data_IF_738044556820
#
_entry.id   IF_738044556820
#
_cell.length_a   1.000
_cell.length_b   1.000
_cell.length_c   1.000
_cell.angle_alpha   90.00
_cell.angle_beta   90.00
_cell.angle_gamma   90.00
#
_symmetry.space_group_name_H-M   'P 1'
#
loop_
_entity.id
_entity.type
_entity.pdbx_description
1 polymer ?
#
# COMPACT_ATOMS: atom_id res chain seq x y z
N UNK A 1 -11.12 -14.17 18.06
CA UNK A 1 -12.06 -13.02 18.37
C UNK A 1 -10.90 -12.54 19.79
N UNK A 2 -11.71 -13.28 20.88
CA UNK A 2 -10.93 -12.66 22.23
C UNK A 2 -9.52 -12.34 22.22
N UNK A 3 -8.65 -12.68 21.33
CA UNK A 3 -7.41 -12.56 21.69
C UNK A 3 -7.36 -10.83 21.23
N UNK A 4 -8.13 -10.55 19.82
CA UNK A 4 -7.66 -9.13 19.41
C UNK A 4 -8.35 -8.25 20.23
N UNK A 5 -9.54 -8.68 21.03
CA UNK A 5 -10.03 -7.86 22.03
C UNK A 5 -9.45 -8.04 23.41
N UNK A 6 -8.32 -8.54 23.53
CA UNK A 6 -7.51 -8.16 24.76
C UNK A 6 -6.22 -7.62 24.40
N UNK A 7 -5.92 -7.58 22.94
CA UNK A 7 -4.87 -6.73 22.71
C UNK A 7 -5.32 -5.29 22.68
N UNK A 8 -6.46 -5.16 22.41
CA UNK A 8 -7.21 -3.53 22.48
C UNK A 8 -7.31 -3.19 24.21
N UNK A 9 -7.57 -4.15 24.63
CA UNK A 9 -8.28 -3.50 26.21
C UNK A 9 -6.63 -3.53 27.17
N UNK A 10 -5.64 -4.43 26.54
CA UNK A 10 -4.15 -3.70 26.82
C UNK A 10 -3.48 -3.30 26.41
N UNK A 11 -3.74 -2.24 25.18
CA UNK A 11 -2.83 -1.76 24.56
C UNK A 11 -1.55 -0.74 25.50
N UNK A 12 -2.09 0.43 26.15
CA UNK A 12 -1.23 1.34 27.04
C UNK A 12 -1.11 0.35 28.16
N UNK A 13 -1.67 -1.18 28.92
CA UNK A 13 -1.15 -1.31 29.71
C UNK A 13 0.53 -1.70 29.33
N UNK A 14 0.49 -2.46 28.35
CA UNK A 14 2.20 -2.99 27.44
C UNK A 14 2.55 -2.77 26.43
N UNK A 15 2.32 -1.09 26.72
CA UNK A 15 2.55 -0.91 25.21
C UNK A 15 2.81 -1.52 23.96
N UNK A 16 1.27 -2.36 23.87
CA UNK A 16 0.77 -2.89 22.54
C UNK A 16 0.89 -1.78 21.17
N UNK A 17 2.01 -1.82 20.39
CA UNK A 17 1.99 -0.80 19.26
C UNK A 17 1.66 -1.88 18.05
N UNK A 18 1.56 -2.92 17.82
CA UNK A 18 1.85 -4.08 17.16
C UNK A 18 1.11 -5.70 17.37
N UNK A 19 -0.17 -6.11 16.50
CA UNK A 19 -0.59 -7.23 16.81
C UNK A 19 0.25 -7.84 15.08
N UNK A 20 0.23 -9.18 15.39
CA UNK A 20 0.26 -9.89 14.44
C UNK A 20 -0.41 -11.02 14.35
N UNK A 21 -0.78 -11.82 13.05
CA UNK A 21 -1.82 -13.18 12.92
C UNK A 21 -1.58 -13.92 11.54
N UNK A 22 -0.29 -15.22 12.19
CA UNK A 22 -0.20 -15.79 11.50
C UNK A 22 -1.27 -16.70 10.94
N UNK A 23 -2.71 -16.75 11.03
CA UNK A 23 -3.83 -17.77 11.30
C UNK A 23 -4.57 -16.95 9.84
N UNK A 24 -5.15 -18.22 9.58
CA UNK A 24 -6.83 -17.72 8.47
C UNK A 24 -7.14 -19.25 8.22
N UNK A 25 -8.36 -18.65 7.98
CA UNK A 25 -9.05 -19.95 7.77
C UNK A 25 -8.57 -20.75 6.66
N UNK A 26 -8.31 -22.42 6.48
CA UNK A 26 -7.88 -22.90 5.34
C UNK A 26 -9.46 -23.97 4.70
N UNK A 27 -9.75 -23.41 3.55
CA UNK A 27 -10.80 -23.94 3.04
C UNK A 27 -10.38 -24.38 1.59
N UNK A 28 -10.43 -25.50 1.25
CA UNK A 28 -10.23 -25.93 0.30
C UNK A 28 -11.57 -25.30 -1.15
N UNK A 29 -11.76 -24.01 -0.98
CA UNK A 29 -13.04 -23.42 -2.30
C UNK A 29 -12.40 -22.27 -2.74
N UNK A 30 -13.49 -21.96 -3.74
CA UNK A 30 -13.32 -20.18 -4.61
C UNK A 30 -13.96 -19.92 -3.34
N UNK A 31 -13.24 -18.66 -2.94
CA UNK A 31 -13.71 -17.87 -1.72
C UNK A 31 -15.09 -17.34 -2.60
N UNK A 32 -16.06 -17.20 -1.88
CA UNK A 32 -17.46 -16.08 -2.59
C UNK A 32 -17.66 -15.16 -1.76
N UNK A 33 -17.45 -14.94 -0.29
CA UNK A 33 -17.96 -14.44 0.98
C UNK A 33 -16.55 -14.03 1.55
N UNK A 34 -15.34 -14.13 0.54
CA UNK A 34 -14.14 -13.14 1.42
C UNK A 34 -14.17 -11.73 1.20
N UNK A 35 -15.23 -11.16 1.66
CA UNK A 35 -15.47 -9.34 1.54
C UNK A 35 -14.84 -8.93 2.93
N UNK A 36 -14.07 -9.16 3.20
CA UNK A 36 -13.89 -8.58 4.73
C UNK A 36 -15.09 -8.55 5.82
N UNK A 37 -16.22 -9.03 5.07
CA UNK A 37 -17.41 -8.56 6.51
C UNK A 37 -17.60 -10.19 7.01
N UNK A 38 -16.38 -10.97 7.43
CA UNK A 38 -16.42 -12.40 8.54
C UNK A 38 -16.18 -11.69 9.99
N UNK A 39 -16.83 -11.93 10.99
CA UNK A 39 -16.36 -11.75 12.37
C UNK A 39 -14.96 -11.44 13.06
N UNK A 40 -14.17 -12.35 12.00
CA UNK A 40 -12.62 -12.35 12.43
C UNK A 40 -12.15 -10.90 11.84
N UNK A 41 -12.61 -11.21 10.05
CA UNK A 41 -11.61 -9.65 9.63
C UNK A 41 -12.28 -8.08 10.65
N UNK A 42 -13.38 -8.08 10.38
CA UNK A 42 -14.18 -7.24 11.23
C UNK A 42 -13.37 -6.62 12.29
N UNK A 43 -13.26 -7.76 13.57
CA UNK A 43 -12.37 -7.59 14.54
C UNK A 43 -10.83 -6.93 14.62
N UNK A 44 -10.12 -7.73 12.85
CA UNK A 44 -8.85 -7.38 12.89
C UNK A 44 -8.71 -5.57 12.59
N UNK A 45 -9.93 -5.41 12.10
CA UNK A 45 -10.49 -3.86 11.56
C UNK A 45 -10.56 -3.25 12.99
N UNK A 46 -11.45 -3.57 13.98
CA UNK A 46 -11.02 -2.90 15.04
C UNK A 46 -9.91 -2.68 15.93
N UNK A 47 -9.01 -3.63 15.67
CA UNK A 47 -7.54 -4.06 15.97
C UNK A 47 -7.24 -2.13 15.69
N UNK A 48 -6.95 -2.46 14.64
CA UNK A 48 -6.63 -1.03 13.79
C UNK A 48 -6.65 0.01 14.13
N UNK A 49 -8.34 0.07 13.88
CA UNK A 49 -9.11 1.37 14.26
C UNK A 49 -9.10 2.24 15.79
N UNK A 50 -8.39 1.08 16.38
CA UNK A 50 -7.66 1.08 18.15
C UNK A 50 -6.19 1.69 17.99
N UNK A 51 -5.69 2.08 17.00
CA UNK A 51 -4.31 2.54 16.91
C UNK A 51 -3.45 1.58 16.55
N UNK A 52 -3.52 0.39 16.41
CA UNK A 52 -2.41 -0.96 16.99
C UNK A 52 -2.03 -1.59 15.14
N UNK A 53 -0.97 -1.35 15.10
CA UNK A 53 -0.27 -1.37 13.44
C UNK A 53 -0.94 -3.48 13.47
N UNK A 54 -1.58 -3.88 12.32
CA UNK A 54 -1.66 -5.06 12.37
C UNK A 54 -1.23 -5.69 11.04
N UNK A 55 -0.88 -6.44 11.27
CA UNK A 55 -0.21 -7.91 9.84
C UNK A 55 -0.46 -8.94 10.13
N UNK A 56 -1.00 -9.61 8.61
CA UNK A 56 -1.65 -10.95 8.75
C UNK A 56 -0.92 -11.44 7.59
N UNK A 57 -1.36 -13.15 7.42
CA UNK A 57 -0.85 -13.61 6.60
C UNK A 57 -1.82 -13.64 5.49
N UNK A 58 -1.22 -13.55 4.65
CA UNK A 58 -2.56 -13.61 2.92
C UNK A 58 -2.92 -15.47 2.94
N UNK A 59 -2.35 -16.14 3.28
CA UNK A 59 -2.50 -17.81 3.09
C UNK A 59 -2.18 -18.48 2.55
N UNK A 60 -2.58 -19.95 2.59
CA UNK A 60 -1.41 -20.68 2.24
C UNK A 60 -2.16 -21.39 1.02
N UNK A 61 -3.16 -21.67 0.57
CA UNK A 61 -4.32 -21.82 0.03
C UNK A 61 -3.69 -22.77 -0.98
N UNK A 62 -3.85 -24.13 -1.23
CA UNK A 62 -3.50 -24.67 -2.28
C UNK A 62 -2.45 -25.45 -2.14
N UNK A 63 -1.20 -25.15 -1.52
CA UNK A 63 -0.24 -25.95 -0.70
C UNK A 63 0.68 -26.96 -1.63
N UNK A 64 1.06 -26.30 -2.73
CA UNK A 64 1.79 -27.00 -3.96
C UNK A 64 0.57 -27.60 -5.57
N UNK A 65 -0.60 -27.58 -4.94
CA UNK A 65 -1.01 -28.30 -5.71
C UNK A 65 -2.12 -26.92 -7.09
N UNK A 66 -0.89 -27.13 -8.12
CA UNK A 66 -1.59 -25.68 -9.02
C UNK A 66 -2.58 -26.18 -9.93
N UNK A 67 -3.67 -25.80 -8.92
CA UNK A 67 -5.32 -25.90 -9.46
C UNK A 67 -5.84 -24.50 -8.69
N UNK A 68 -4.77 -23.66 -10.03
CA UNK A 68 -5.77 -22.64 -10.48
C UNK A 68 -6.54 -21.84 -9.58
N UNK A 69 -6.70 -20.27 -9.43
CA UNK A 69 -7.50 -19.43 -9.06
C UNK A 69 -6.62 -18.50 -8.77
N UNK A 70 -7.54 -17.20 -8.98
CA UNK A 70 -7.37 -16.19 -8.31
C UNK A 70 -8.31 -15.88 -7.30
N UNK A 71 -8.16 -15.24 -6.25
CA UNK A 71 -9.35 -14.84 -5.61
C UNK A 71 -9.13 -16.26 -3.85
N UNK A 72 -7.88 -16.36 -3.57
CA UNK A 72 -7.64 -17.50 -2.27
C UNK A 72 -7.18 -17.06 -1.12
N UNK A 73 -7.17 -15.58 -1.11
CA UNK A 73 -7.09 -14.42 0.77
C UNK A 73 -8.42 -15.07 1.14
N UNK A 74 -8.60 -15.50 2.07
CA UNK A 74 -9.48 -15.94 3.30
C UNK A 74 -9.51 -15.20 4.42
N UNK A 75 -10.26 -14.77 4.83
CA UNK A 75 -10.39 -14.29 6.22
C UNK A 75 -9.13 -15.00 7.50
N UNK A 76 -8.98 -14.57 7.87
CA UNK A 76 -8.89 -12.72 8.07
C UNK A 76 -8.01 -11.79 6.84
N UNK A 77 -7.18 -12.54 6.08
CA UNK A 77 -6.39 -11.88 5.58
C UNK A 77 -7.36 -10.88 4.24
N UNK A 78 -8.36 -11.25 4.27
CA UNK A 78 -9.69 -10.66 3.23
C UNK A 78 -9.87 -8.98 4.49
N UNK A 79 -9.63 -8.39 5.63
CA UNK A 79 -9.34 -7.26 5.99
C UNK A 79 -9.21 -6.48 5.51
N UNK A 80 -10.06 -5.75 5.57
CA UNK A 80 -9.99 -3.69 4.88
C UNK A 80 -8.64 -3.09 5.19
N UNK A 81 -8.52 -2.95 6.93
CA UNK A 81 -7.20 -2.17 7.30
C UNK A 81 -6.02 -2.33 7.56
N UNK A 82 -5.61 -3.97 7.96
CA UNK A 82 -4.39 -4.44 8.06
C UNK A 82 -4.17 -4.45 7.41
N UNK A 83 -2.73 -4.47 7.16
CA UNK A 83 -1.59 -5.20 5.83
C UNK A 83 -1.63 -6.43 6.00
N UNK A 84 -2.01 -7.65 4.62
CA UNK A 84 -1.56 -8.73 4.32
C UNK A 84 -0.64 -9.02 3.67
N UNK A 85 -0.03 -10.05 4.23
CA UNK A 85 0.99 -10.20 4.10
C UNK A 85 1.73 -11.53 2.76
N UNK A 86 2.31 -10.97 1.98
CA UNK A 86 2.38 -12.61 0.71
C UNK A 86 3.75 -13.11 0.84
N UNK A 87 4.66 -14.58 0.28
CA UNK A 87 5.40 -14.73 0.48
C UNK A 87 6.47 -15.06 -0.50
N UNK A 88 7.66 -14.45 -0.40
CA UNK A 88 8.71 -14.83 -1.25
C UNK A 88 9.30 -15.98 -0.81
N UNK A 89 10.31 -16.50 -1.84
CA UNK A 89 11.11 -17.62 -1.89
C UNK A 89 12.61 -16.45 -1.43
N UNK A 90 13.55 -17.57 -1.64
CA UNK A 90 14.64 -16.33 -0.86
C UNK A 90 15.43 -16.23 -2.31
N UNK A 91 14.92 -16.77 -3.69
CA UNK A 91 15.55 -15.26 -4.69
C UNK A 91 14.54 -14.40 -5.28
N UNK A 92 13.60 -14.12 -4.17
CA UNK A 92 12.15 -13.03 -3.84
C UNK A 92 11.38 -13.29 -5.11
N UNK A 93 11.38 -14.47 -5.81
CA UNK A 93 10.21 -15.39 -6.38
C UNK A 93 8.68 -15.12 -5.55
N UNK A 94 8.01 -15.20 -5.78
CA UNK A 94 6.71 -15.48 -5.36
C UNK A 94 6.10 -16.73 -4.74
N UNK A 95 6.28 -16.91 -3.78
CA UNK A 95 6.26 -18.65 -3.48
C UNK A 95 5.30 -19.11 -3.94
N UNK A 96 5.07 -20.16 -4.48
CA UNK A 96 4.24 -21.00 -5.04
C UNK A 96 2.81 -21.36 -4.47
N UNK A 97 2.73 -21.03 -2.81
CA UNK A 97 1.83 -21.78 -2.20
C UNK A 97 1.42 -20.15 -1.65
N UNK A 98 1.80 -18.84 -2.33
CA UNK A 98 1.55 -17.88 -1.47
C UNK A 98 -0.08 -17.24 -1.84
N UNK A 99 -1.06 -17.35 -1.21
CA UNK A 99 -2.26 -16.90 -1.55
C UNK A 99 -2.69 -15.38 -2.47
N UNK A 100 -3.31 -15.22 -3.37
CA UNK A 100 -3.32 -14.42 -4.23
C UNK A 100 -5.18 -14.07 -4.35
N UNK A 101 -4.84 -12.48 -4.23
CA UNK A 101 -6.19 -11.88 -4.30
C UNK A 101 -7.23 -12.28 -5.83
N UNK A 102 -8.26 -11.36 -6.10
CA UNK A 102 -9.00 -10.43 -5.66
C UNK A 102 -9.41 -10.78 -4.58
N UNK A 103 -10.15 -10.19 -3.77
CA UNK A 103 -10.82 -10.58 -2.46
C UNK A 103 -12.37 -10.62 -3.53
N UNK A 104 -13.14 -11.23 -2.63
CA UNK A 104 -14.52 -11.49 -3.47
C UNK A 104 -15.19 -9.88 -4.29
N UNK A 105 -15.27 -8.79 -2.83
CA UNK A 105 -15.43 -7.63 -3.71
C UNK A 105 -14.83 -6.72 -4.21
N UNK A 106 -13.46 -7.24 -5.04
CA UNK A 106 -12.68 -7.02 -6.04
C UNK A 106 -11.35 -5.46 -5.15
N UNK A 107 -11.31 -5.86 -3.73
CA UNK A 107 -10.52 -5.47 -3.27
C UNK A 107 -9.19 -5.79 -3.80
N UNK A 108 -7.90 -5.01 -3.70
CA UNK A 108 -6.63 -5.80 -4.14
C UNK A 108 -5.94 -6.26 -2.74
N UNK A 109 -5.86 -7.58 -2.57
CA UNK A 109 -4.59 -7.93 -2.08
C UNK A 109 -3.97 -9.14 -2.53
N UNK A 110 -2.06 -8.92 -1.62
CA UNK A 110 -1.95 -8.79 -0.30
C UNK A 110 -1.89 -7.37 -0.74
N UNK A 111 -1.66 -6.93 0.84
CA UNK A 111 -0.85 -5.37 0.48
C UNK A 111 0.47 -5.16 -0.19
N UNK A 112 1.63 -6.27 0.59
CA UNK A 112 2.68 -6.40 0.51
C UNK A 112 3.70 -7.69 0.44
N UNK A 113 4.74 -8.22 -0.14
CA UNK A 113 5.19 -9.84 0.13
C UNK A 113 6.88 -8.99 0.73
N UNK A 114 6.87 -10.67 1.27
CA UNK A 114 8.09 -10.63 2.17
C UNK A 114 8.69 -11.98 2.02
N UNK A 115 9.70 -11.96 2.48
CA UNK A 115 10.70 -13.45 2.25
C UNK A 115 9.81 -14.01 3.37
N UNK A 116 9.11 -15.41 3.39
CA UNK A 116 8.72 -16.52 4.19
C UNK A 116 9.21 -18.20 3.79
N UNK A 117 9.69 -18.26 2.56
CA UNK A 117 10.50 -19.63 2.46
C UNK A 117 11.17 -19.97 3.36
N UNK A 118 11.24 -20.79 3.45
CA UNK A 118 12.93 -22.17 4.23
C UNK A 118 13.37 -20.94 5.21
N UNK A 119 12.60 -20.19 5.96
CA UNK A 119 13.20 -19.37 7.30
C UNK A 119 13.19 -20.33 8.32
N UNK A 120 14.73 -19.89 8.60
CA UNK A 120 14.68 -20.95 10.32
C UNK A 120 14.52 -19.93 11.12
N UNK A 121 13.54 -20.54 12.22
CA UNK A 121 12.87 -19.92 13.12
C UNK A 121 13.15 -20.50 14.65
N UNK A 122 13.01 -20.19 15.55
CA UNK A 122 13.20 -21.33 17.21
C UNK A 122 12.26 -22.26 16.71
N UNK A 123 13.01 -23.47 17.38
CA UNK A 123 11.88 -24.96 17.33
C UNK A 123 10.97 -24.85 18.64
N UNK A 124 10.24 -24.70 18.84
CA UNK A 124 9.15 -24.88 20.17
C UNK A 124 9.31 -26.32 20.59
N UNK A 125 9.26 -26.32 21.94
CA UNK A 125 9.90 -27.48 22.87
C UNK A 125 11.52 -27.86 22.95
N UNK A 126 12.50 -26.89 22.10
CA UNK A 126 13.83 -27.03 22.03
C UNK A 126 14.15 -25.93 22.92
N UNK A 127 15.58 -26.37 23.98
CA UNK A 127 15.90 -25.18 24.45
C UNK A 127 16.71 -24.25 23.39
N UNK A 128 17.56 -24.50 22.74
CA UNK A 128 18.24 -23.61 21.69
C UNK A 128 17.80 -24.31 19.57
N UNK A 129 17.23 -24.95 19.72
CA UNK A 129 17.32 -25.62 18.28
C UNK A 129 16.41 -24.56 17.61
N UNK A 130 16.81 -24.68 16.17
CA UNK A 130 15.59 -23.96 15.15
C UNK A 130 15.71 -25.13 14.15
N UNK A 131 14.57 -24.78 13.43
CA UNK A 131 13.74 -25.39 12.20
C UNK A 131 13.46 -24.65 11.22
N UNK A 132 13.55 -25.24 10.09
CA UNK A 132 12.95 -24.35 8.85
C UNK A 132 12.07 -24.57 8.59
N UNK A 133 10.96 -23.46 8.61
CA UNK A 133 9.36 -23.32 7.80
C UNK A 133 9.14 -22.74 6.95
N UNK A 134 8.50 -22.74 5.81
CA UNK A 134 8.07 -22.01 4.60
C UNK A 134 6.06 -22.05 5.03
N UNK A 135 5.79 -20.32 4.58
CA UNK A 135 4.16 -19.93 4.51
C UNK A 135 4.63 -18.41 4.29
N UNK A 136 3.47 -17.99 4.54
CA UNK A 136 2.75 -16.35 4.63
C UNK A 136 3.13 -16.72 6.12
N UNK A 137 2.64 -17.57 7.11
CA UNK A 137 2.77 -17.33 8.33
C UNK A 137 4.26 -17.43 8.74
N UNK A 138 5.09 -16.82 7.92
CA UNK A 138 6.50 -16.62 8.69
C UNK A 138 6.98 -15.45 7.82
N UNK A 139 6.31 -15.07 6.64
CA UNK A 139 6.73 -13.76 6.12
C UNK A 139 5.77 -12.60 6.98
N UNK A 140 4.72 -12.99 7.15
CA UNK A 140 3.83 -11.97 8.33
C UNK A 140 4.44 -11.23 9.68
N UNK A 141 5.33 -12.42 10.56
CA UNK A 141 6.26 -11.86 12.02
C UNK A 141 7.37 -11.24 11.21
N UNK A 142 7.74 -11.42 10.11
CA UNK A 142 8.95 -10.66 9.16
C UNK A 142 8.57 -8.86 9.20
N UNK A 143 7.17 -9.04 8.70
CA UNK A 143 6.78 -7.76 8.13
C UNK A 143 6.41 -6.79 10.12
N UNK A 144 5.78 -7.61 10.32
CA UNK A 144 6.20 -7.55 11.98
C UNK A 144 7.27 -6.58 12.76
N UNK A 145 7.92 -7.66 12.39
CA UNK A 145 9.65 -6.95 12.69
C UNK A 145 10.01 -5.56 12.05
N UNK A 146 9.47 -5.16 10.93
CA UNK A 146 9.94 -4.26 9.95
C UNK A 146 9.30 -3.31 10.33
N UNK A 147 7.76 -3.66 10.67
CA UNK A 147 6.94 -2.73 11.65
C UNK A 147 7.52 -1.80 13.12
N UNK A 148 8.15 -2.77 13.96
CA UNK A 148 8.51 -2.42 14.99
C UNK A 148 9.76 -1.55 14.89
N UNK A 149 10.62 -1.56 13.95
CA UNK A 149 11.40 -0.53 13.54
C UNK A 149 11.30 0.68 12.96
N UNK A 150 9.56 0.73 12.25
CA UNK A 150 9.22 2.00 12.04
C UNK A 150 8.42 2.78 12.84
N UNK A 151 8.07 1.96 14.08
CA UNK A 151 7.46 2.19 15.18
C UNK A 151 8.64 2.80 15.99
N UNK A 152 9.71 2.32 16.05
CA UNK A 152 10.82 2.72 16.92
C UNK A 152 11.89 3.89 16.43
N UNK A 153 11.53 3.78 15.08
CA UNK A 153 12.02 5.27 14.62
C UNK A 153 11.10 6.58 14.64
N UNK A 154 9.95 6.41 14.56
CA UNK A 154 8.66 6.91 15.13
C UNK A 154 7.63 6.52 16.16
N UNK A 155 7.94 6.63 17.51
CA UNK A 155 6.81 5.87 18.19
C UNK A 155 5.25 6.49 18.26
N UNK A 156 4.72 7.38 17.10
CA UNK A 156 3.91 8.14 17.11
C UNK A 156 3.33 7.79 15.69
N UNK A 157 3.63 6.81 14.87
CA UNK A 157 3.64 6.34 14.07
C UNK A 157 1.82 5.63 13.85
N UNK A 158 1.00 6.26 12.92
CA UNK A 158 -0.42 5.62 13.00
C UNK A 158 -0.69 4.33 11.77
N UNK A 159 -1.32 3.46 12.20
CA UNK A 159 -1.47 2.36 11.22
C UNK A 159 -1.82 3.03 9.89
N UNK A 160 -2.50 3.68 9.52
CA UNK A 160 -2.76 4.94 8.45
C UNK A 160 -1.70 4.73 7.99
N UNK A 161 -0.55 5.94 8.28
CA UNK A 161 0.89 6.31 7.84
C UNK A 161 1.63 5.08 7.28
N UNK A 162 1.72 4.12 8.80
CA UNK A 162 2.52 2.77 8.01
C UNK A 162 1.80 2.26 6.43
N UNK A 163 0.76 2.04 6.72
CA UNK A 163 -0.26 1.28 5.29
C UNK A 163 0.33 2.80 3.90
N UNK A 164 0.23 3.91 4.02
CA UNK A 164 0.56 4.52 3.07
C UNK A 164 1.82 4.42 2.98
N UNK A 165 3.20 4.80 3.51
CA UNK A 165 4.67 4.01 4.20
C UNK A 165 4.59 2.96 2.62
N UNK A 166 4.36 2.01 3.04
CA UNK A 166 4.03 0.63 2.51
C UNK A 166 3.66 0.73 0.82
N UNK A 167 2.60 1.45 0.89
CA UNK A 167 1.84 1.61 -0.33
C UNK A 167 2.50 2.46 -1.49
N UNK A 168 3.78 3.48 -0.81
CA UNK A 168 4.48 4.50 -1.47
C UNK A 168 6.01 3.85 -1.81
N UNK A 169 6.48 2.82 -0.82
CA UNK A 169 8.21 2.87 -0.48
C UNK A 169 8.22 1.86 -1.27
N UNK A 170 7.50 0.38 -1.25
CA UNK A 170 7.48 -0.72 -2.02
C UNK A 170 7.99 -0.79 -2.92
N UNK A 171 9.30 -1.81 -2.94
CA UNK A 171 9.70 -1.95 -4.22
C UNK A 171 8.91 -2.78 -5.16
N UNK A 172 9.05 -2.10 -6.37
CA UNK A 172 8.00 -3.21 -7.70
C UNK A 172 8.94 -4.36 -8.52
N UNK A 173 8.14 -5.14 -7.89
CA UNK A 173 8.28 -6.65 -8.56
C UNK A 173 7.66 -6.93 -9.94
N UNK A 174 8.01 -7.14 -11.15
CA UNK A 174 7.82 -7.41 -12.30
C UNK A 174 7.18 -8.54 -11.96
N UNK A 175 5.77 -8.65 -12.73
CA UNK A 175 3.99 -9.77 -13.06
C UNK A 175 5.15 -10.50 -14.24
N UNK A 176 5.28 -11.58 -13.63
CA UNK A 176 5.86 -12.97 -14.46
C UNK A 176 4.44 -13.92 -15.28
N UNK A 177 4.06 -12.83 -16.45
CA UNK A 177 2.90 -13.01 -17.30
C UNK A 177 3.25 -14.42 -18.08
N UNK A 178 4.35 -14.93 -18.16
CA UNK A 178 5.02 -16.22 -19.15
C UNK A 178 5.23 -17.61 -18.28
N UNK A 179 5.22 -17.98 -17.08
CA UNK A 179 6.12 -19.21 -16.46
C UNK A 179 5.30 -19.40 -15.49
N UNK A 180 3.91 -19.73 -15.47
CA UNK A 180 3.20 -20.28 -14.73
C UNK A 180 2.48 -21.07 -15.31
N UNK A 181 2.70 -22.70 -15.36
CA UNK A 181 2.17 -23.54 -16.28
C UNK A 181 0.55 -23.86 -15.99
N UNK A 182 -0.42 -23.03 -14.80
CA UNK A 182 -1.53 -22.32 -14.80
C UNK A 182 -2.15 -21.58 -15.51
N UNK A 183 -3.44 -21.54 -15.53
CA UNK A 183 -4.62 -20.73 -15.55
C UNK A 183 -4.53 -19.68 -13.88
N UNK A 184 -3.12 -19.09 -13.55
CA UNK A 184 -3.08 -18.54 -12.67
C UNK A 184 -2.64 -16.84 -13.03
N UNK A 185 -2.76 -16.57 -13.94
CA UNK A 185 -2.51 -15.50 -14.51
C UNK A 185 -3.94 -14.35 -14.40
N UNK A 186 -3.91 -14.01 -13.09
CA UNK A 186 -5.58 -13.12 -12.70
C UNK A 186 -4.90 -11.81 -12.82
N UNK A 187 -3.58 -11.43 -13.63
CA UNK A 187 -3.17 -9.99 -13.99
C UNK A 187 -4.11 -9.36 -14.83
N UNK A 188 -5.26 -9.45 -15.60
CA UNK A 188 -6.53 -9.34 -16.50
C UNK A 188 -5.80 -7.94 -16.69
N UNK A 189 -5.17 -7.00 -16.28
CA UNK A 189 -5.14 -5.75 -16.60
C UNK A 189 -3.65 -5.22 -14.97
N UNK A 190 -2.51 -5.31 -16.00
CA UNK A 190 -1.37 -4.44 -15.01
C UNK A 190 -2.03 -3.36 -14.26
N UNK A 191 -2.70 -3.56 -13.10
CA UNK A 191 -2.55 -2.96 -11.82
C UNK A 191 -1.97 -2.68 -10.85
N UNK A 192 -1.42 -1.60 -10.20
CA UNK A 192 -0.99 -1.48 -9.00
C UNK A 192 -1.81 -0.64 -7.83
N UNK A 193 -1.84 -1.22 -6.89
CA UNK A 193 -1.31 -2.47 -6.15
C UNK A 193 -1.84 -4.04 -7.02
N UNK A 194 -0.76 -4.92 -7.10
CA UNK A 194 -1.71 -6.35 -7.67
C UNK A 194 -2.12 -7.22 -7.07
N UNK A 195 -2.52 -8.28 -7.37
CA UNK A 195 -2.97 -9.20 -6.44
C UNK A 195 -2.18 -10.31 -6.06
N UNK A 196 -0.97 -10.22 -6.25
CA UNK A 196 -0.07 -11.46 -5.97
C UNK A 196 1.36 -10.78 -4.65
N UNK A 197 1.69 -9.81 -5.37
CA UNK A 197 2.75 -8.62 -4.62
C UNK A 197 2.04 -7.78 -3.62
N UNK A 198 0.66 -7.27 -4.09
CA UNK A 198 0.35 -5.81 -3.63
C UNK A 198 0.61 -4.87 -4.22
N UNK A 199 1.78 -4.08 -3.20
CA UNK A 199 2.17 -2.88 -3.86
C UNK A 199 3.38 -3.06 -4.01
N UNK A 200 4.32 -4.65 -3.38
CA UNK A 200 5.60 -5.12 -3.88
C UNK A 200 6.04 -5.49 -2.73
N UNK A 201 7.35 -5.83 -3.08
CA UNK A 201 8.70 -6.04 -1.81
C UNK A 201 8.54 -5.39 -0.90
N UNK A 202 8.42 -5.88 0.33
CA UNK A 202 9.07 -4.95 1.59
C UNK A 202 10.12 -4.09 1.63
N UNK A 203 10.33 -3.19 1.54
CA UNK A 203 11.98 -2.35 2.05
C UNK A 203 11.96 -1.94 3.29
N UNK A 204 12.75 -2.80 3.84
CA UNK A 204 12.95 -2.56 5.61
C UNK A 204 13.72 -0.74 5.85
N UNK A 205 14.43 -0.48 4.97
CA UNK A 205 15.16 0.61 4.83
C UNK A 205 14.60 1.52 4.41
N UNK A 206 14.10 1.90 3.49
CA UNK A 206 12.88 3.03 3.14
C UNK A 206 11.86 2.95 3.95
N UNK A 207 11.18 2.15 4.67
CA UNK A 207 10.26 2.07 5.34
C UNK A 207 10.43 2.55 6.18
N UNK A 208 11.75 2.30 6.83
CA UNK A 208 12.00 3.00 8.00
C UNK A 208 12.61 4.34 8.18
N UNK A 209 13.18 4.89 6.99
CA UNK A 209 13.70 6.45 7.17
C UNK A 209 12.65 6.35 6.71
N UNK A 210 11.37 6.62 5.75
CA UNK A 210 9.90 7.30 5.61
C UNK A 210 9.05 7.68 6.70
N UNK A 211 9.66 6.19 7.73
CA UNK A 211 8.29 6.54 9.21
C UNK A 211 9.09 7.48 10.10
N UNK A 212 10.14 7.57 9.84
CA UNK A 212 11.38 8.29 11.02
C UNK A 212 11.42 10.05 10.44
N UNK A 213 11.33 10.05 9.02
CA UNK A 213 11.27 11.47 8.69
C UNK A 213 10.13 12.23 8.66
N UNK A 214 9.08 11.25 8.88
CA UNK A 214 7.52 12.31 8.92
C UNK A 214 7.90 13.43 10.08
N UNK A 215 7.12 14.29 9.58
CA UNK A 215 7.14 15.85 10.51
C UNK A 215 5.82 16.35 10.34
N UNK A 216 5.10 16.07 11.56
CA UNK A 216 3.76 16.18 11.52
C UNK A 216 3.61 17.84 11.60
N UNK A 217 3.77 18.87 11.41
CA UNK A 217 4.01 20.19 11.47
C UNK A 217 3.81 20.10 9.75
N UNK A 218 4.15 19.33 8.86
CA UNK A 218 3.84 19.67 7.00
C UNK A 218 2.53 18.83 7.12
N UNK A 219 1.99 19.18 6.16
CA UNK A 219 0.60 18.49 5.58
C UNK A 219 0.77 19.10 4.13
N UNK A 220 0.19 17.66 3.24
CA UNK A 220 -0.19 17.77 1.77
C UNK A 220 -1.32 16.93 1.75
N UNK A 221 -2.02 17.60 0.70
CA UNK A 221 -3.23 17.50 0.38
C UNK A 221 -3.57 17.35 -0.68
N UNK A 222 -3.67 16.18 -2.10
CA UNK A 222 -4.28 16.17 -3.34
C UNK A 222 -6.10 16.20 -3.59
N UNK A 223 -6.26 17.20 -4.30
CA UNK A 223 -7.57 17.11 -5.05
C UNK A 223 -7.72 16.38 -5.80
N UNK A 224 -7.66 14.81 -5.83
CA UNK A 224 -8.19 13.62 -6.42
C UNK A 224 -9.10 13.21 -5.27
N UNK A 225 -10.46 12.91 -5.56
CA UNK A 225 -11.04 12.12 -4.99
C UNK A 225 -11.09 10.57 -5.07
N UNK A 226 -11.08 9.12 -4.21
CA UNK A 226 -11.03 8.13 -4.48
C UNK A 226 -11.50 7.62 -5.47
N UNK A 227 -10.98 6.30 -7.00
CA UNK A 227 -11.52 6.10 -7.67
C UNK A 227 -11.51 7.34 -8.96
N UNK A 228 -11.47 8.32 -9.11
CA UNK A 228 -11.55 9.21 -10.25
C UNK A 228 -10.71 8.67 -11.65
N UNK A 229 -11.68 8.65 -12.41
CA UNK A 229 -10.74 8.61 -14.18
C UNK A 229 -10.24 9.71 -14.27
N UNK A 230 -8.93 9.78 -14.40
CA UNK A 230 -8.00 10.61 -14.69
C UNK A 230 -7.06 10.23 -16.26
N UNK A 231 -7.36 11.00 -16.82
CA UNK A 231 -7.34 11.09 -18.54
C UNK A 231 -5.15 11.55 -18.75
N UNK A 232 -4.93 10.54 -19.80
CA UNK A 232 -3.34 11.06 -20.05
C UNK A 232 -3.09 12.45 -19.71
N UNK A 233 -2.13 12.54 -19.63
CA UNK A 233 -1.06 13.52 -19.14
C UNK A 233 -2.14 15.09 -18.48
N UNK A 234 -3.31 14.84 -17.57
CA UNK A 234 -4.28 15.50 -16.96
C UNK A 234 -3.25 16.10 -15.95
N UNK A 235 -3.59 16.92 -14.97
CA UNK A 235 -2.78 17.89 -13.96
C UNK A 235 -3.83 17.38 -12.72
N UNK A 236 -2.63 17.32 -11.90
CA UNK A 236 -2.97 17.00 -10.29
C UNK A 236 -2.67 18.48 -9.82
N UNK A 237 -3.60 18.51 -9.30
CA UNK A 237 -3.66 19.88 -7.90
C UNK A 237 -4.01 19.19 -6.54
N UNK A 238 -3.00 20.34 -5.73
CA UNK A 238 -3.89 20.36 -4.11
C UNK A 238 -2.96 21.80 -3.66
N UNK A 239 -2.97 21.29 -2.11
CA UNK A 239 -2.67 22.13 -1.51
C UNK A 239 -1.33 21.69 -0.45
N UNK A 240 -1.09 22.58 0.37
CA UNK A 240 0.02 21.87 1.69
C UNK A 240 0.39 22.98 2.66
N UNK A 241 0.82 22.71 3.26
CA UNK A 241 1.08 23.68 4.37
C UNK A 241 2.26 23.26 5.67
N UNK A 242 2.82 24.27 6.13
CA UNK A 242 3.81 23.96 7.08
C UNK A 242 5.49 24.50 6.40
N UNK A 243 5.19 24.80 5.72
CA UNK A 243 6.96 25.12 4.95
C UNK A 243 7.37 26.57 4.95
N UNK A 244 8.07 26.82 5.15
CA UNK A 244 8.43 28.32 4.89
C UNK A 244 8.76 28.62 3.37
N UNK A 245 8.23 29.80 3.13
CA UNK A 245 8.86 30.53 1.80
C UNK A 245 9.84 30.67 1.64
N UNK A 246 10.42 29.49 0.21
CA UNK A 246 11.40 29.16 -0.60
C UNK A 246 12.20 28.05 -0.03
N UNK A 247 11.16 27.16 0.51
CA UNK A 247 11.40 26.21 1.53
C UNK A 247 10.91 24.59 0.78
N UNK A 248 11.59 23.61 0.75
CA UNK A 248 10.85 22.26 0.45
C UNK A 248 10.37 22.46 -1.28
N UNK A 249 10.29 21.28 -1.27
CA UNK A 249 9.05 20.46 -2.41
C UNK A 249 8.16 19.78 -2.44
N UNK A 250 6.74 20.04 -3.00
CA UNK A 250 6.02 19.16 -3.31
C UNK A 250 6.05 17.84 -4.64
N UNK A 251 6.35 16.72 -4.08
CA UNK A 251 6.90 15.83 -5.13
C UNK A 251 5.39 14.45 -5.01
N UNK A 252 5.15 14.15 -6.90
CA UNK A 252 4.34 13.03 -6.78
C UNK A 252 4.70 12.20 -7.36
N UNK A 253 4.24 10.78 -7.28
CA UNK A 253 4.32 9.64 -7.63
C UNK A 253 3.46 9.10 -8.02
N UNK A 254 3.27 8.33 -8.98
CA UNK A 254 2.28 7.57 -9.39
C UNK A 254 2.49 5.69 -9.42
N UNK A 255 1.87 5.22 -8.97
CA UNK A 255 2.44 3.47 -8.81
C UNK A 255 3.82 3.20 -8.46
N UNK A 256 3.95 2.83 -8.65
CA UNK A 256 5.88 2.43 -8.69
C UNK A 256 6.79 2.94 -9.48
N UNK A 257 5.82 4.24 -9.62
CA UNK A 257 7.21 5.40 -10.51
C UNK A 257 8.19 5.81 -9.88
N UNK A 258 9.28 6.90 -10.32
CA UNK A 258 9.80 7.70 -9.58
C UNK A 258 9.02 8.92 -9.07
N UNK A 259 9.68 9.61 -7.85
CA UNK A 259 9.28 10.68 -7.49
C UNK A 259 9.48 11.66 -8.23
N UNK A 260 8.42 12.67 -8.53
CA UNK A 260 8.65 13.92 -9.54
C UNK A 260 8.36 15.02 -8.92
N UNK A 261 9.03 16.26 -8.90
CA UNK A 261 8.33 17.83 -8.08
C UNK A 261 7.26 17.79 -9.07
N UNK A 262 6.45 18.68 -8.29
CA UNK A 262 5.29 19.82 -8.97
C UNK A 262 5.86 21.18 -9.03
N UNK A 263 4.90 21.75 -9.74
CA UNK A 263 5.50 23.21 -9.54
C UNK A 263 4.35 23.75 -8.40
N UNK A 264 5.02 25.36 -7.77
CA UNK A 264 4.44 26.07 -6.59
C UNK A 264 3.62 27.06 -7.61
N UNK A 265 2.36 27.01 -6.95
CA UNK A 265 1.21 27.92 -7.63
C UNK A 265 1.72 29.21 -6.36
N UNK A 266 1.69 28.91 -5.45
CA UNK A 266 1.62 29.68 -4.21
C UNK A 266 2.05 31.20 -4.32
N UNK A 267 2.22 32.57 -4.06
CA UNK A 267 2.71 33.92 -4.29
C UNK A 267 3.79 33.84 -3.48
N UNK A 268 4.04 33.30 -2.17
CA UNK A 268 5.59 33.11 -1.58
C UNK A 268 5.84 32.29 -1.63
N UNK A 269 5.91 31.19 -2.14
CA UNK A 269 6.75 30.20 -2.46
C UNK A 269 6.87 28.98 -1.32
N UNK A 270 5.60 28.91 -0.75
CA UNK A 270 5.51 27.92 0.43
C UNK A 270 4.66 26.86 0.15
N UNK A 271 4.28 26.43 -1.40
CA UNK A 271 3.61 25.44 -1.42
C UNK A 271 2.62 25.18 -0.60
N UNK A 272 1.30 26.53 -0.73
CA UNK A 272 0.49 26.33 0.07
C UNK A 272 -0.66 25.95 -1.45
N UNK A 273 -0.24 26.18 -2.40
CA UNK A 273 -0.81 25.83 -3.82
C UNK A 273 -0.32 25.15 -4.71
N UNK A 274 -0.51 23.88 -5.05
CA UNK A 274 0.89 23.09 -6.06
C UNK A 274 -0.24 22.30 -7.32
N UNK A 275 0.52 22.32 -8.48
CA UNK A 275 0.34 21.50 -9.44
C UNK A 275 1.60 20.84 -10.49
N UNK A 276 0.86 19.60 -10.71
CA UNK A 276 2.09 18.43 -11.75
C UNK A 276 1.45 18.20 -12.98
N UNK A 277 1.42 18.01 -13.91
CA UNK A 277 1.17 17.77 -15.12
C UNK A 277 1.64 15.85 -15.14
N UNK A 278 0.46 15.31 -15.08
CA UNK A 278 1.53 13.48 -15.18
C UNK A 278 2.03 13.44 -16.10
N UNK A 279 3.10 12.64 -16.28
CA UNK A 279 3.65 11.85 -17.46
C UNK A 279 2.76 11.27 -18.47
N UNK A 280 3.00 10.39 -19.78
CA UNK A 280 1.96 9.76 -20.63
C UNK A 280 1.78 8.61 -20.26
N UNK A 281 0.76 7.98 -19.59
CA UNK A 281 0.83 6.73 -19.66
C UNK A 281 0.32 5.36 -20.91
N UNK A 282 0.38 4.70 -21.15
CA UNK A 282 0.65 4.01 -22.38
C UNK A 282 -0.91 2.69 -22.15
N UNK A 283 -0.98 2.66 -20.73
CA UNK A 283 -2.22 1.35 -20.27
C UNK A 283 -3.40 2.06 -19.24
N UNK A 284 -4.51 1.78 -19.47
CA UNK A 284 -5.76 2.21 -18.93
C UNK A 284 -5.45 1.20 -17.97
N UNK A 285 -6.01 2.07 -16.17
CA UNK A 285 -5.88 0.79 -15.09
C UNK A 285 -6.12 1.31 -13.82
N UNK A 286 -6.09 0.57 -12.88
CA UNK A 286 -6.53 1.48 -11.44
C UNK A 286 -4.51 1.43 -11.15
N UNK A 287 -4.24 2.60 -10.21
CA UNK A 287 -3.29 2.85 -9.71
C UNK A 287 -3.66 3.61 -8.69
N UNK A 288 -2.34 4.26 -8.07
CA UNK A 288 -2.66 4.85 -6.84
C UNK A 288 -1.16 6.35 -7.21
N UNK A 289 -2.39 7.59 -7.04
CA UNK A 289 -1.22 8.73 -6.62
C UNK A 289 -0.54 8.62 -5.28
N UNK A 290 0.31 9.32 -5.32
CA UNK A 290 1.06 9.74 -4.24
C UNK A 290 1.55 10.91 -4.05
N UNK A 291 1.14 12.09 -2.69
CA UNK A 291 2.31 13.30 -3.01
C UNK A 291 2.61 13.28 -1.34
N UNK A 292 3.80 14.09 -1.23
CA UNK A 292 4.52 14.17 -0.21
C UNK A 292 5.27 15.86 -0.36
N UNK A 293 4.95 16.31 0.58
CA UNK A 293 5.93 17.60 1.10
C UNK A 293 6.83 17.24 1.42
N UNK A 294 8.32 17.28 0.93
CA UNK A 294 9.72 17.06 1.16
C UNK A 294 10.11 18.76 2.20
N UNK A 295 10.62 18.70 2.94
CA UNK A 295 11.58 20.36 3.43
C UNK A 295 13.23 19.40 3.58
N UNK A 296 13.09 18.71 3.91
CA UNK A 296 14.74 17.99 4.09
C UNK A 296 14.54 16.65 3.95
N UNK A 297 15.86 15.47 3.77
CA UNK A 297 15.43 14.19 4.33
C UNK A 297 14.81 13.80 5.49
N UNK A 298 15.28 14.32 6.54
CA UNK A 298 14.50 14.06 7.90
C UNK A 298 13.04 14.61 8.02
N UNK A 299 12.30 15.52 7.15
CA UNK A 299 11.57 16.56 7.52
C UNK A 299 10.48 16.38 6.49
N UNK A 300 9.75 15.48 6.06
CA UNK A 300 8.41 15.38 5.27
C UNK A 300 7.22 14.80 5.80
N UNK A 301 5.94 15.70 4.81
CA UNK A 301 4.82 15.36 5.68
C UNK A 301 4.63 13.95 5.75
N UNK A 302 3.49 12.95 6.31
CA UNK A 302 2.72 12.41 5.81
C UNK A 302 2.19 12.00 4.08
N UNK A 303 2.57 10.88 3.99
CA UNK A 303 1.94 10.70 2.15
C UNK A 303 0.56 10.97 2.01
N UNK A 304 0.31 11.59 1.37
CA UNK A 304 -1.53 12.04 0.82
C UNK A 304 -1.71 11.14 -0.16
N UNK A 305 -2.34 9.43 -0.45
CA UNK A 305 -2.56 8.28 -1.55
C UNK A 305 -3.80 8.48 -1.57
N UNK A 306 -4.32 8.33 -3.43
CA UNK A 306 -5.20 8.15 -3.88
C UNK A 306 -5.47 7.62 -4.81
N UNK A 307 -6.47 6.50 -4.63
CA UNK A 307 -6.47 5.10 -5.71
C UNK A 307 -7.52 6.39 -7.23
N UNK A 308 -6.67 6.20 -8.19
CA UNK A 308 -7.58 6.57 -9.28
C UNK A 308 -7.45 5.24 -10.31
N UNK A 309 -7.94 5.57 -11.47
CA UNK A 309 -8.36 4.86 -12.76
C UNK A 309 -7.25 5.58 -14.08
N UNK A 310 -6.24 5.45 -14.28
CA UNK A 310 -5.88 6.03 -15.53
C UNK A 310 -6.85 5.79 -16.72
N UNK A 311 -6.64 6.17 -17.72
CA UNK A 311 -7.38 6.24 -19.04
C UNK A 311 -5.98 6.83 -19.78
N UNK A 312 -5.61 5.80 -20.89
CA UNK A 312 -4.50 6.21 -22.26
C UNK A 312 -5.49 7.32 -23.22
N UNK A 313 -6.74 7.38 -23.26
CA UNK A 313 -7.16 8.50 -23.99
C UNK A 313 -6.94 10.06 -23.56
N UNK A 314 -6.12 10.61 -24.36
CA UNK A 314 -6.33 12.37 -24.10
C UNK A 314 -7.50 12.71 -24.35
N UNK A 315 -7.86 13.32 -23.07
CA UNK A 315 -9.52 13.89 -22.35
C UNK A 315 -9.21 15.37 -23.59
N UNK A 316 -10.33 14.86 -24.20
CA UNK A 316 -10.97 16.09 -25.78
C UNK A 316 -11.67 16.22 -25.52
N UNK A 317 -12.29 17.84 -24.49
CA UNK A 317 -14.16 17.82 -24.92
C UNK A 317 -13.97 18.91 -23.75
N UNK A 318 -14.41 20.25 -24.30
CA UNK A 318 -15.62 21.16 -24.07
C UNK A 318 -16.67 20.50 -24.03
N UNK A 319 -17.59 20.44 -22.94
CA UNK A 319 -18.70 20.80 -23.09
C UNK A 319 -19.50 19.47 -21.88
N UNK A 320 -20.31 20.35 -21.03
CA UNK A 320 -22.09 19.77 -20.15
C UNK A 320 -21.58 18.16 -20.14
N UNK A 321 -21.37 18.09 -18.86
CA UNK A 321 -22.03 17.79 -17.32
C UNK A 321 -21.58 18.15 -16.39
N UNK A 322 -22.08 18.97 -15.54
CA UNK A 322 -22.11 18.97 -14.12
C UNK A 322 -21.21 18.26 -13.34
N UNK A 323 -20.12 17.42 -13.06
CA UNK A 323 -19.34 16.42 -12.17
C UNK A 323 -18.63 15.63 -12.62
N UNK A 324 -17.28 16.36 -12.30
CA UNK A 324 -15.73 16.06 -12.46
C UNK A 324 -14.91 16.59 -13.18
N UNK A 325 -14.13 16.70 -12.81
CA UNK A 325 -12.66 18.17 -13.61
C UNK A 325 -12.87 18.75 -13.88
N UNK A 326 -12.86 20.10 -13.30
CA UNK A 326 -12.69 21.61 -14.14
C UNK A 326 -12.10 22.28 -12.73
N UNK A 327 -10.97 23.03 -12.84
CA UNK A 327 -10.27 23.57 -14.18
C UNK A 327 -8.49 23.74 -13.24
N UNK A 328 -7.77 23.65 -14.38
CA UNK A 328 -6.31 24.79 -13.94
C UNK A 328 -6.33 26.41 -13.98
N UNK A 329 -5.51 26.90 -13.61
CA UNK A 329 -5.36 28.48 -14.16
C UNK A 329 -4.56 28.37 -15.37
N UNK A 330 -4.67 28.46 -16.57
CA UNK A 330 -4.42 29.20 -17.57
C UNK A 330 -2.60 29.75 -18.15
N UNK A 331 -2.17 29.06 -19.22
CA UNK A 331 -0.83 29.53 -19.48
C UNK A 331 -0.91 31.12 -19.64
N UNK A 332 0.59 31.34 -19.18
CA UNK A 332 0.90 32.67 -19.02
C UNK A 332 1.51 33.02 -20.73
N UNK A 333 0.29 33.14 -21.67
CA UNK A 333 0.75 34.32 -22.18
C UNK A 333 0.99 35.27 -22.04
N UNK A 334 2.38 35.48 -22.70
CA UNK A 334 2.63 37.00 -22.55
C UNK A 334 2.06 37.88 -24.56
N UNK A 335 1.58 38.67 -24.28
CA UNK A 335 1.60 39.42 -25.48
C UNK A 335 1.86 41.08 -25.15
N UNK A 336 2.73 41.44 -25.36
CA UNK A 336 2.63 43.01 -26.27
C UNK A 336 3.94 43.78 -26.52
N UNK A 337 4.03 44.42 -27.45
CA UNK A 337 5.32 45.32 -27.53
C UNK A 337 6.90 44.82 -27.51
#
# INVERSE_FOLDING_TARGET
MQGAQWAIDNRDKYGIDIVTSSLGEQQFEVHIDNDGSSAWSRQMDMVVEAGIITTLSAGNEFGGATLAGCNTIDSPGDAELPVTVASLDKDLGLAIYSSRGYTSDFRVKPDVATIGSSIMAPDAATQDGYTSKSGTSMATPLMAGIAALMVQANPDLTPTEFKDIISAHSIERDIQLLNDPGFNDCSVLETRPDNEFGFGQADPTAFVEAAGSIDRSLNVSMEVYTFQEIGNESYVTGTSSGAAPGTGLVEIKVGGGLWSGAADLSKDGDWSSWSIKLDPHEKSGNSTIYARLVVSDDSISPVDARRVILLDAQFSGSSSSSGLTNLGPIPSSYPSS
#
